data_IF_357808588605
#
_entry.id   IF_357808588605
#
_cell.length_a   1.000
_cell.length_b   1.000
_cell.length_c   1.000
_cell.angle_alpha   90.00
_cell.angle_beta   90.00
_cell.angle_gamma   90.00
#
_symmetry.space_group_name_H-M   'P 1'
#
loop_
_entity.id
_entity.type
_entity.pdbx_description
1 polymer ?
#
# COMPACT_ATOMS: atom_id res chain seq x y z
N UNK A 1 12.10 -9.69 -13.96
CA UNK A 1 10.44 -9.83 -13.47
C UNK A 1 9.54 -10.92 -14.21
N UNK A 2 8.96 -11.34 -13.44
CA UNK A 2 8.39 -12.55 -14.37
C UNK A 2 7.00 -11.81 -15.03
N UNK A 3 5.88 -12.29 -15.36
CA UNK A 3 4.73 -11.82 -15.74
C UNK A 3 4.41 -11.02 -16.96
N UNK A 4 5.39 -10.36 -18.12
CA UNK A 4 5.66 -10.14 -18.75
C UNK A 4 3.95 -9.39 -19.97
N UNK A 5 3.76 -10.51 -20.54
CA UNK A 5 2.28 -10.28 -20.70
C UNK A 5 1.31 -9.66 -20.30
N UNK A 6 1.19 -10.03 -18.93
CA UNK A 6 -0.10 -9.78 -18.29
C UNK A 6 0.01 -8.20 -17.57
N UNK A 7 1.50 -7.43 -17.13
CA UNK A 7 2.13 -6.21 -16.95
C UNK A 7 1.99 -4.96 -18.23
N UNK A 8 2.37 -5.68 -19.40
CA UNK A 8 1.62 -4.92 -20.49
C UNK A 8 0.75 -4.10 -20.70
N UNK A 9 -0.20 -5.27 -20.80
CA UNK A 9 -1.84 -4.63 -20.44
C UNK A 9 -1.82 -4.47 -19.47
N UNK A 10 -1.80 -4.56 -18.27
CA UNK A 10 -1.90 -3.26 -16.87
C UNK A 10 -1.39 -1.92 -17.27
N UNK A 11 -0.14 -1.99 -17.73
CA UNK A 11 0.53 -0.75 -18.09
C UNK A 11 -0.09 0.07 -19.08
N UNK A 12 -1.19 -0.78 -20.36
CA UNK A 12 -1.83 -0.17 -21.24
C UNK A 12 -2.89 0.79 -20.82
N UNK A 13 -3.60 -0.05 -19.84
CA UNK A 13 -5.14 0.00 -19.26
C UNK A 13 -4.86 1.34 -18.30
N UNK A 14 -3.75 1.42 -17.66
CA UNK A 14 -3.33 2.60 -16.55
C UNK A 14 -3.36 3.75 -17.50
N UNK A 15 -2.49 4.10 -18.46
CA UNK A 15 -1.61 5.08 -19.34
C UNK A 15 -3.51 5.44 -20.14
N UNK A 16 -4.09 5.08 -20.39
CA UNK A 16 -5.92 5.21 -21.12
C UNK A 16 -6.12 6.28 -20.05
N UNK A 17 -6.49 5.74 -18.48
CA UNK A 17 -6.64 6.11 -17.53
C UNK A 17 -6.76 7.69 -17.20
N UNK A 18 -4.98 7.33 -17.21
CA UNK A 18 -4.23 9.00 -16.89
C UNK A 18 -4.39 9.77 -17.98
N UNK A 19 -4.65 9.49 -19.39
CA UNK A 19 -4.87 10.05 -20.18
C UNK A 19 -6.31 10.47 -20.33
N UNK A 20 -7.61 9.58 -20.37
CA UNK A 20 -8.78 10.40 -19.90
C UNK A 20 -9.16 11.36 -18.87
N UNK A 21 -8.12 11.06 -17.47
CA UNK A 21 -8.43 12.01 -16.59
C UNK A 21 -8.17 13.74 -17.26
N UNK A 22 -7.53 14.02 -18.38
CA UNK A 22 -7.13 15.23 -18.58
C UNK A 22 -6.68 16.33 -17.18
N UNK A 23 -6.08 15.69 -16.21
CA UNK A 23 -5.19 16.78 -15.01
C UNK A 23 -6.39 16.40 -13.85
N UNK A 24 -7.79 16.04 -14.10
CA UNK A 24 -8.51 15.66 -12.70
C UNK A 24 -7.69 14.76 -11.78
N UNK A 25 -8.13 15.09 -10.83
CA UNK A 25 -7.86 14.10 -9.46
C UNK A 25 -9.05 12.78 -9.57
N UNK A 26 -8.46 11.44 -10.05
CA UNK A 26 -9.64 10.70 -9.97
C UNK A 26 -9.77 10.46 -8.12
N UNK A 27 -10.83 9.56 -7.68
CA UNK A 27 -11.31 9.10 -6.62
C UNK A 27 -10.92 6.97 -6.34
N UNK A 28 -10.80 6.94 -5.53
CA UNK A 28 -10.28 5.94 -5.49
C UNK A 28 -11.21 5.03 -5.95
N UNK A 29 -12.47 5.27 -5.93
CA UNK A 29 -13.32 3.60 -6.77
C UNK A 29 -13.15 4.02 -8.49
N UNK A 30 -12.60 5.31 -8.78
CA UNK A 30 -12.38 5.18 -10.26
C UNK A 30 -11.00 4.50 -10.84
N UNK A 31 -9.86 4.56 -9.57
CA UNK A 31 -8.63 3.69 -9.99
C UNK A 31 -8.57 2.11 -9.70
N UNK A 32 -9.53 1.46 -8.94
CA UNK A 32 -9.78 0.60 -8.47
C UNK A 32 -10.13 -0.12 -9.81
N UNK A 33 -11.10 0.55 -10.65
CA UNK A 33 -11.34 -0.03 -11.27
C UNK A 33 -10.90 -0.24 -13.05
N UNK A 34 -9.57 0.50 -12.69
CA UNK A 34 -8.42 0.07 -13.96
C UNK A 34 -7.96 -1.29 -13.90
N UNK A 35 -8.27 -2.18 -14.79
CA UNK A 35 -7.60 -3.37 -14.93
C UNK A 35 -6.29 -3.07 -14.29
N UNK A 36 -5.98 -4.57 -13.34
CA UNK A 36 -4.63 -4.57 -13.18
C UNK A 36 -4.35 -3.23 -11.34
N UNK A 37 -5.01 -2.95 -11.41
CA UNK A 37 -4.84 -1.75 -9.78
C UNK A 37 -5.97 -2.48 -9.06
N UNK A 38 -4.87 -3.22 -7.60
CA UNK A 38 -5.57 -3.49 -6.64
C UNK A 38 -5.42 -2.67 -5.41
N UNK A 39 -6.30 -2.81 -4.35
CA UNK A 39 -5.97 -1.68 -3.52
C UNK A 39 -4.34 -1.17 -3.02
N UNK A 40 -3.92 -1.88 -2.57
CA UNK A 40 -2.45 -1.16 -2.30
C UNK A 40 -2.13 0.03 -3.56
N UNK A 41 -2.24 -0.63 -4.65
CA UNK A 41 -1.56 0.65 -5.95
C UNK A 41 -2.27 1.35 -5.96
N UNK A 42 -3.61 1.40 -5.68
CA UNK A 42 -4.35 2.50 -5.55
C UNK A 42 -4.71 3.44 -4.78
N UNK A 43 -4.12 3.04 -3.61
CA UNK A 43 -3.77 3.42 -2.25
C UNK A 43 -2.50 4.64 -2.57
N UNK A 44 -1.50 3.61 -2.96
CA UNK A 44 -0.17 4.51 -3.55
C UNK A 44 -0.41 5.59 -4.44
N UNK A 45 -1.34 5.41 -5.57
CA UNK A 45 -1.48 6.25 -6.40
C UNK A 45 -1.89 7.53 -5.93
N UNK A 46 -2.68 7.25 -4.76
CA UNK A 46 -3.34 8.67 -3.94
C UNK A 46 -2.24 9.21 -3.49
N UNK A 47 -1.61 8.52 -2.16
CA UNK A 47 -0.81 8.96 -1.37
C UNK A 47 0.76 9.58 -2.16
N UNK A 48 1.15 8.76 -2.88
CA UNK A 48 2.35 9.87 -3.62
C UNK A 48 2.69 10.49 -4.51
N UNK A 49 1.43 10.24 -5.61
CA UNK A 49 1.20 11.01 -7.12
C UNK A 49 0.05 12.59 -6.90
N UNK A 50 -1.22 12.10 -6.25
CA UNK A 50 -2.24 12.92 -5.72
C UNK A 50 -1.95 13.73 -4.41
N UNK A 51 -1.20 13.19 -3.42
CA UNK A 51 -1.63 13.54 -2.18
C UNK A 51 -2.49 13.81 -1.47
N UNK A 52 -3.15 12.62 -1.55
CA UNK A 52 -4.15 12.31 -0.61
C UNK A 52 -4.12 11.41 0.71
N UNK A 53 -4.41 11.67 1.48
CA UNK A 53 -4.08 11.03 3.20
C UNK A 53 -5.07 9.57 2.56
N UNK A 54 -4.50 8.19 1.97
CA UNK A 54 -4.92 7.08 2.03
C UNK A 54 -3.98 6.39 2.38
N UNK A 55 -3.68 5.58 3.73
CA UNK A 55 -2.71 4.63 3.91
C UNK A 55 -2.17 3.29 3.39
N UNK A 56 -1.24 3.25 2.65
CA UNK A 56 -0.74 2.01 2.22
C UNK A 56 -0.01 0.77 2.97
N UNK A 57 -1.46 0.02 2.77
CA UNK A 57 -1.06 -1.78 3.23
C UNK A 57 -0.61 -2.47 2.55
N UNK A 58 0.89 -2.45 2.49
CA UNK A 58 1.90 -3.72 1.43
C UNK A 58 1.45 -4.81 2.36
N UNK A 59 2.69 -5.49 1.50
CA UNK A 59 3.00 -7.21 2.15
C UNK A 59 4.06 -6.79 3.34
N UNK A 60 5.07 -5.85 3.16
CA UNK A 60 5.86 -5.51 3.82
C UNK A 60 4.61 -5.14 5.90
N UNK A 61 4.03 -4.54 5.23
CA UNK A 61 3.24 -3.92 6.78
C UNK A 61 2.62 -5.23 7.04
N UNK A 62 1.70 -5.89 6.47
CA UNK A 62 1.28 -7.29 6.85
C UNK A 62 2.84 -7.98 8.06
N UNK A 63 3.47 -8.35 7.22
CA UNK A 63 4.58 -8.73 7.69
C UNK A 63 4.50 -9.19 8.82
N UNK A 64 5.10 -7.57 9.25
CA UNK A 64 5.50 -6.94 10.79
C UNK A 64 4.59 -6.73 11.47
N UNK A 65 3.27 -6.57 10.80
CA UNK A 65 2.09 -6.53 12.08
C UNK A 65 1.33 -8.09 12.68
N UNK A 66 1.53 -9.23 11.49
CA UNK A 66 1.34 -10.22 11.85
C UNK A 66 1.83 -11.21 12.34
N UNK A 67 3.21 -10.87 12.56
CA UNK A 67 4.29 -11.12 13.01
C UNK A 67 4.82 -11.13 14.56
N UNK A 68 4.44 -9.77 14.68
CA UNK A 68 4.64 -8.97 16.25
C UNK A 68 2.96 -9.61 16.97
N UNK A 69 2.25 -10.23 16.06
CA UNK A 69 1.21 -10.31 16.78
C UNK A 69 0.20 -9.38 17.07
N UNK A 70 0.16 -8.26 16.66
CA UNK A 70 -1.05 -6.83 16.27
C UNK A 70 -1.95 -6.76 15.60
N UNK A 71 -2.10 -8.26 14.90
CA UNK A 71 -3.15 -8.20 14.14
C UNK A 71 -3.75 -9.16 13.64
N UNK A 72 -4.98 -10.02 13.30
CA UNK A 72 -5.23 -11.24 12.55
C UNK A 72 -4.91 -11.42 11.64
N UNK A 73 -4.04 -12.52 11.05
CA UNK A 73 -3.36 -12.76 9.92
C UNK A 73 -4.78 -13.10 8.59
N UNK A 74 -6.11 -13.10 8.67
CA UNK A 74 -7.06 -12.90 7.78
C UNK A 74 -7.52 -11.43 7.93
N UNK A 75 -7.08 -10.32 8.85
CA UNK A 75 -7.64 -8.85 8.61
C UNK A 75 -7.51 -8.54 7.48
N UNK A 76 -8.98 -8.10 6.76
CA UNK A 76 -8.78 -7.38 5.65
C UNK A 76 -7.84 -6.20 5.09
N UNK A 77 -7.91 -5.71 3.53
CA UNK A 77 -6.87 -4.74 3.61
C UNK A 77 -7.63 -3.61 3.99
N UNK A 78 -8.79 -3.43 4.46
CA UNK A 78 -9.81 -2.00 4.34
C UNK A 78 -9.81 -1.95 5.83
N UNK A 79 -10.16 -3.12 6.63
CA UNK A 79 -9.63 -2.80 8.14
C UNK A 79 -8.56 -2.48 8.87
N UNK A 80 -7.35 -3.56 8.03
CA UNK A 80 -6.28 -3.24 8.24
C UNK A 80 -5.76 -1.38 7.89
N UNK A 81 -5.91 -0.90 7.43
CA UNK A 81 -5.94 0.23 6.39
C UNK A 81 -6.27 1.15 7.79
N UNK A 82 -7.60 0.80 7.68
CA UNK A 82 -8.31 1.72 9.23
C UNK A 82 -7.81 1.54 10.32
N UNK A 83 -7.07 1.01 10.69
CA UNK A 83 -6.03 0.83 12.00
C UNK A 83 -5.04 2.29 12.14
N UNK A 84 -4.71 2.29 10.79
CA UNK A 84 -3.52 3.47 10.80
C UNK A 84 -4.60 4.74 10.54
N UNK A 85 -5.46 4.76 10.08
CA UNK A 85 -5.82 6.02 9.29
C UNK A 85 -6.88 6.65 10.67
N UNK A 86 -7.26 5.95 11.87
CA UNK A 86 -8.00 5.86 12.94
C UNK A 86 -7.17 6.24 14.01
N UNK A 87 -5.67 6.09 13.74
CA UNK A 87 -4.61 5.95 14.93
C UNK A 87 -3.31 7.48 14.41
N UNK A 88 -3.34 7.67 13.19
CA UNK A 88 -2.23 8.61 13.01
C UNK A 88 -2.84 9.74 12.42
N UNK A 89 -2.42 11.00 12.35
CA UNK A 89 -3.59 12.25 12.06
C UNK A 89 -3.31 11.93 11.03
N UNK A 90 -4.09 12.96 10.11
CA UNK A 90 -4.69 12.83 8.78
C UNK A 90 -3.96 13.90 7.88
N UNK A 91 -2.50 13.16 7.46
CA UNK A 91 -1.63 14.26 7.01
C UNK A 91 -0.43 13.06 6.33
N UNK A 92 -0.35 13.71 4.89
CA UNK A 92 -0.04 13.14 3.89
C UNK A 92 1.91 12.89 3.96
N UNK A 93 2.62 13.53 4.49
CA UNK A 93 3.42 13.53 5.02
C UNK A 93 4.31 12.42 6.35
N UNK A 94 3.35 12.33 6.57
CA UNK A 94 3.34 11.63 7.93
C UNK A 94 3.04 9.92 7.52
N UNK A 95 1.85 9.63 6.15
CA UNK A 95 1.57 8.61 5.83
C UNK A 95 2.65 7.83 4.93
N UNK A 96 3.25 9.39 4.11
CA UNK A 96 4.54 8.62 3.26
C UNK A 96 5.98 8.40 4.28
N UNK A 97 6.10 8.91 5.27
CA UNK A 97 7.44 8.57 5.72
C UNK A 97 7.17 7.52 6.47
N UNK A 98 5.81 7.36 7.57
CA UNK A 98 5.80 5.59 8.19
C UNK A 98 5.23 4.86 7.23
N UNK A 99 4.80 4.53 6.17
CA UNK A 99 5.05 3.72 4.95
C UNK A 99 6.55 3.48 4.66
N UNK A 100 6.95 4.35 4.40
CA UNK A 100 8.89 4.23 3.70
C UNK A 100 9.77 3.86 5.29
N UNK A 101 9.28 3.98 6.34
CA UNK A 101 9.85 3.19 7.52
C UNK A 101 9.61 1.79 7.64
N UNK A 102 8.34 1.57 7.53
CA UNK A 102 8.12 0.04 7.46
C UNK A 102 8.25 -0.81 6.52
N UNK A 103 8.48 -0.46 5.22
CA UNK A 103 9.16 -0.94 4.21
C UNK A 103 10.92 -1.05 4.68
N UNK A 104 11.69 0.03 4.84
CA UNK A 104 12.54 -0.21 5.09
C UNK A 104 13.09 -0.97 6.65
N UNK A 105 12.44 -1.43 7.44
CA UNK A 105 12.45 -1.77 8.52
C UNK A 105 12.43 -3.61 7.85
N UNK A 106 11.00 -3.66 7.24
CA UNK A 106 10.55 -5.03 7.00
C UNK A 106 12.09 -5.60 6.04
N UNK A 107 12.68 -4.97 5.11
CA UNK A 107 13.58 -4.90 4.36
C UNK A 107 15.24 -5.53 5.15
N UNK A 108 15.04 -4.74 6.72
CA UNK A 108 16.26 -4.49 7.64
C UNK A 108 16.07 -6.29 7.88
N UNK A 109 14.93 -6.50 8.51
CA UNK A 109 14.72 -7.11 10.08
C UNK A 109 13.74 -8.73 9.30
N UNK A 110 13.03 -8.53 8.40
CA UNK A 110 12.01 -9.63 8.23
C UNK A 110 12.56 -9.94 6.58
N UNK A 111 13.55 -10.31 5.92
CA UNK A 111 13.95 -10.66 4.71
C UNK A 111 13.92 -11.98 4.63
N UNK A 112 14.16 -12.64 5.77
CA UNK A 112 14.09 -14.29 6.10
C UNK A 112 13.48 -15.24 7.19
N UNK A 113 12.74 -16.09 7.13
CA UNK A 113 12.41 -16.39 8.18
C UNK A 113 13.26 -17.12 8.83
N UNK A 114 13.65 -17.81 10.17
CA UNK A 114 12.93 -17.28 11.14
C UNK A 114 12.61 -15.53 11.31
N UNK A 115 12.16 -14.63 11.27
CA UNK A 115 12.49 -13.49 11.27
C UNK A 115 13.22 -12.97 12.73
N UNK A 116 13.96 -11.87 13.22
CA UNK A 116 14.60 -12.11 14.36
C UNK A 116 13.90 -11.59 15.55
N UNK A 117 14.09 -12.30 16.97
CA UNK A 117 13.11 -11.99 18.17
C UNK A 117 12.60 -11.01 18.19
N UNK A 118 11.11 -11.30 18.24
CA UNK A 118 10.03 -10.12 18.60
C UNK A 118 10.77 -9.34 20.18
N UNK A 119 11.50 -7.93 20.17
CA UNK A 119 11.52 -6.90 21.04
C UNK A 119 10.55 -7.01 21.68
N UNK A 120 10.22 -7.81 23.18
CA UNK A 120 9.41 -7.57 23.90
C UNK A 120 9.28 -6.08 24.76
N UNK A 121 8.25 -5.53 24.07
CA UNK A 121 8.10 -3.78 24.54
C UNK A 121 7.13 -3.62 25.73
#
# INVERSE_FOLDING_TARGET
AGFLNQKSVYIREITKFFLFLEGTTPSRSEILKVKGVGNETADSILLYAYKKPEFVIDTYTRRIFSHLGLVDEKISYMEFKKLFENNLPLSVPIYQEYHALLVEHAKRYYRKKPYGEILKI
#
